data_IF_305223036690
#
_entry.id   IF_305223036690
#
_cell.length_a   1.000
_cell.length_b   1.000
_cell.length_c   1.000
_cell.angle_alpha   90.00
_cell.angle_beta   90.00
_cell.angle_gamma   90.00
#
_symmetry.space_group_name_H-M   'P 1'
#
loop_
_entity.id
_entity.type
_entity.pdbx_description
1 polymer ?
#
# COMPACT_ATOMS: atom_id res chain seq x y z
N UNK A 1 -0.34 16.04 11.52
CA UNK A 1 0.87 15.38 11.62
C UNK A 1 1.00 14.94 10.23
N UNK A 2 1.93 14.90 9.94
CA UNK A 2 2.59 14.58 8.43
C UNK A 2 2.68 12.87 8.77
N UNK A 3 1.74 12.18 8.03
CA UNK A 3 1.94 10.54 8.11
C UNK A 3 3.06 10.13 7.61
N UNK A 4 4.02 9.64 8.39
CA UNK A 4 5.12 9.49 7.16
C UNK A 4 4.77 8.29 6.15
N UNK A 5 5.09 8.36 4.69
CA UNK A 5 4.55 7.63 3.70
C UNK A 5 5.53 6.69 3.67
N UNK A 6 5.69 5.37 3.51
CA UNK A 6 6.54 4.44 3.63
C UNK A 6 6.76 4.07 1.92
N UNK A 7 7.41 3.23 1.36
CA UNK A 7 8.40 3.33 0.01
C UNK A 7 8.25 2.08 -0.11
N UNK A 8 7.22 1.49 -1.10
CA UNK A 8 7.60 -0.44 -1.70
C UNK A 8 8.04 -0.03 -2.89
N UNK A 9 9.38 -0.15 -3.21
CA UNK A 9 10.06 -0.84 -3.99
C UNK A 9 9.93 -1.72 -5.20
N UNK A 10 9.34 -3.01 -4.29
CA UNK A 10 9.23 -4.10 -4.75
C UNK A 10 7.39 -4.60 -4.19
N UNK A 11 7.26 -5.66 -4.86
CA UNK A 11 6.16 -6.22 -4.65
C UNK A 11 6.45 -6.83 -2.81
N UNK A 12 7.46 -7.50 -2.96
CA UNK A 12 7.82 -8.36 -1.44
C UNK A 12 7.67 -7.01 -0.47
N UNK A 13 8.13 -5.96 -0.06
CA UNK A 13 8.21 -4.88 0.52
C UNK A 13 6.29 -4.51 0.69
N UNK A 14 5.76 -4.37 -0.53
CA UNK A 14 4.09 -3.96 -0.01
C UNK A 14 3.67 -5.39 0.63
N UNK A 15 4.22 -6.40 0.06
CA UNK A 15 3.55 -8.13 0.68
C UNK A 15 3.56 -7.83 2.42
N UNK A 16 5.33 -7.32 2.51
CA UNK A 16 5.49 -7.29 4.11
C UNK A 16 4.74 -6.11 4.85
N UNK A 17 4.39 -4.94 4.23
CA UNK A 17 3.72 -3.92 4.87
C UNK A 17 2.38 -4.15 5.09
N UNK A 18 1.38 -5.20 4.25
CA UNK A 18 0.05 -5.52 4.50
C UNK A 18 0.14 -6.72 5.54
N UNK A 19 0.79 -7.66 5.41
CA UNK A 19 0.88 -8.70 6.19
C UNK A 19 1.23 -8.44 7.42
N UNK A 20 2.23 -7.62 8.10
CA UNK A 20 2.70 -6.92 9.18
C UNK A 20 1.71 -5.85 9.68
N UNK A 21 0.21 -5.68 9.20
CA UNK A 21 -0.77 -4.79 9.14
C UNK A 21 -0.63 -3.03 9.02
N UNK A 22 0.80 -2.64 8.68
CA UNK A 22 1.19 -1.47 8.83
C UNK A 22 0.28 -0.77 7.97
N UNK A 23 -0.27 -1.35 7.25
CA UNK A 23 -1.53 -0.10 6.08
C UNK A 23 -2.47 0.44 6.99
N UNK A 24 -2.74 0.01 8.60
CA UNK A 24 -3.77 0.50 9.10
C UNK A 24 -3.09 2.03 9.74
N UNK A 25 -1.73 1.85 10.35
CA UNK A 25 -1.23 3.46 10.34
C UNK A 25 -0.56 4.23 9.80
N UNK A 26 0.10 3.07 8.46
CA UNK A 26 0.91 4.32 7.85
C UNK A 26 0.27 4.37 6.13
N UNK A 27 0.59 4.73 5.45
CA UNK A 27 0.57 5.55 4.32
C UNK A 27 1.68 4.97 3.73
N UNK A 28 1.02 4.15 2.27
CA UNK A 28 2.36 3.57 1.38
C UNK A 28 2.48 4.18 -0.03
N UNK A 29 3.20 4.23 -0.72
CA UNK A 29 3.84 4.76 -2.16
C UNK A 29 4.19 3.81 -2.86
N UNK A 30 3.78 2.50 -3.62
CA UNK A 30 4.94 2.01 -4.99
C UNK A 30 5.14 2.34 -5.84
N UNK A 31 6.38 1.97 -5.74
CA UNK A 31 7.36 2.43 -7.35
C UNK A 31 7.25 1.47 -8.43
N UNK A 32 6.17 0.63 -8.17
CA UNK A 32 5.40 -0.16 -9.67
C UNK A 32 3.78 0.24 -9.85
N UNK A 33 4.09 -0.32 -11.10
CA UNK A 33 2.04 0.24 -11.36
C UNK A 33 1.42 -0.67 -10.43
N UNK A 34 -0.44 -0.43 -10.55
CA UNK A 34 -1.04 -0.83 -9.65
C UNK A 34 -1.07 -1.96 -10.76
N UNK A 35 -1.74 -3.63 -9.65
CA UNK A 35 -1.44 -4.64 -10.18
C UNK A 35 -3.06 -5.12 -9.77
N UNK A 36 -4.36 -5.63 -9.66
CA UNK A 36 -5.79 -5.62 -9.83
C UNK A 36 -5.05 -7.51 -8.74
N UNK A 37 -4.46 -8.16 -9.14
CA UNK A 37 -4.16 -9.32 -8.64
C UNK A 37 -3.37 -9.18 -7.47
N UNK A 38 -2.57 -8.20 -7.16
CA UNK A 38 -1.98 -8.09 -5.71
C UNK A 38 -3.30 -6.95 -4.72
N UNK A 39 -3.91 -6.22 -5.01
CA UNK A 39 -4.65 -5.92 -4.48
C UNK A 39 -5.70 -6.93 -4.02
N UNK A 40 -6.39 -7.78 -4.62
CA UNK A 40 -7.70 -8.71 -4.44
C UNK A 40 -7.02 -9.91 -3.55
N UNK A 41 -5.70 -9.82 -3.21
CA UNK A 41 -5.26 -10.72 -2.08
C UNK A 41 -5.16 -10.75 -1.05
N UNK A 42 -5.68 -9.54 -0.64
CA UNK A 42 -5.44 -9.04 0.80
C UNK A 42 -6.98 -8.14 1.23
N UNK A 43 -7.19 -8.06 2.40
CA UNK A 43 -8.01 -7.30 3.57
C UNK A 43 -7.33 -6.50 3.83
N UNK A 44 -8.02 -4.81 3.69
CA UNK A 44 -7.21 -4.21 4.18
C UNK A 44 -7.54 -3.36 5.18
N UNK A 45 -8.77 -4.02 5.86
CA UNK A 45 -9.53 -3.57 6.88
C UNK A 45 -10.22 -1.97 6.64
N UNK A 46 -10.29 -0.73 7.92
CA UNK A 46 -11.25 -0.28 7.41
C UNK A 46 -10.48 1.16 7.48
N UNK A 47 -8.77 1.58 7.38
CA UNK A 47 -7.99 2.43 7.04
C UNK A 47 -6.96 1.94 6.23
N UNK A 48 -6.45 2.28 5.17
CA UNK A 48 -5.56 2.48 4.29
C UNK A 48 -5.09 3.27 3.01
N UNK A 49 -4.00 3.32 2.73
CA UNK A 49 -3.75 4.58 2.18
C UNK A 49 -2.42 3.77 0.74
N UNK A 50 -2.81 3.49 -0.19
CA UNK A 50 -1.68 3.14 -1.20
C UNK A 50 -1.40 4.01 -2.19
N UNK A 51 -0.51 4.42 -2.43
CA UNK A 51 -0.52 4.95 -4.04
C UNK A 51 0.68 4.36 -4.70
N UNK A 52 0.44 4.81 -6.21
CA UNK A 52 1.08 3.43 -7.19
C UNK A 52 2.04 4.50 -8.28
N UNK A 53 3.15 3.91 -8.74
CA UNK A 53 3.58 5.02 -9.89
C UNK A 53 3.11 5.32 -10.93
N UNK A 54 1.91 4.84 -11.49
CA UNK A 54 0.91 5.20 -12.48
C UNK A 54 -0.27 6.41 -12.33
N UNK A 55 0.11 6.58 -10.95
CA UNK A 55 -0.90 7.90 -10.43
C UNK A 55 -2.44 7.24 -9.44
N UNK A 56 -2.80 5.57 -9.50
CA UNK A 56 -3.63 5.02 -8.85
C UNK A 56 -3.53 5.17 -7.49
N UNK A 57 -4.51 5.57 -6.78
CA UNK A 57 -4.76 5.23 -5.24
C UNK A 57 -5.72 4.65 -4.73
N UNK A 58 -5.58 3.47 -4.02
CA UNK A 58 -6.39 2.92 -3.62
C UNK A 58 -6.41 3.67 -1.97
N UNK A 59 -7.79 3.68 -1.16
CA UNK A 59 -7.66 4.62 0.08
C UNK A 59 -8.73 4.23 0.55
N UNK A 60 -9.63 4.26 1.63
CA UNK A 60 -10.59 4.43 2.63
C UNK A 60 -9.94 5.35 4.01
#
# INVERSE_FOLDING_TARGET
MNKKTLIADTHDIFKAFINNGLHQHYCIYCQFPFNPNLLNRYHYGKHYDIEFNDGYRYYQ
#
